data_IF_039667094967
#
_entry.id   IF_039667094967
#
_cell.length_a   1.000
_cell.length_b   1.000
_cell.length_c   1.000
_cell.angle_alpha   90.00
_cell.angle_beta   90.00
_cell.angle_gamma   90.00
#
_symmetry.space_group_name_H-M   'P 1'
#
loop_
_entity.id
_entity.type
_entity.pdbx_description
1 polymer ?
#
# COMPACT_ATOMS: atom_id res chain seq x y z
N UNK A 1 2.23 11.66 9.08
CA UNK A 1 1.53 12.09 8.34
C UNK A 1 0.43 11.76 7.73
N UNK A 2 -0.75 12.38 8.17
CA UNK A 2 -2.52 12.35 7.43
C UNK A 2 -1.95 12.09 6.25
N UNK A 3 -2.63 10.63 5.95
CA UNK A 3 -3.10 10.64 3.87
C UNK A 3 -4.15 11.19 3.86
N UNK A 4 -3.98 12.47 3.04
CA UNK A 4 -5.07 13.09 1.88
C UNK A 4 -5.93 12.37 1.11
N UNK A 5 -7.18 12.72 0.85
CA UNK A 5 -7.58 12.12 -0.53
C UNK A 5 -6.92 12.19 -1.81
N UNK A 6 -6.56 12.79 -1.90
CA UNK A 6 -6.28 13.28 -3.60
C UNK A 6 -4.93 11.71 -2.88
N UNK A 7 -4.27 11.79 -2.28
CA UNK A 7 -3.10 10.56 -2.23
C UNK A 7 -3.67 9.54 -2.33
N UNK A 8 -4.49 9.01 -1.47
CA UNK A 8 -5.40 7.65 -1.59
C UNK A 8 -5.56 7.76 -3.49
N UNK A 9 -6.15 8.26 -3.80
CA UNK A 9 -6.75 8.36 -5.31
C UNK A 9 -5.62 8.13 -6.11
N UNK A 10 -4.23 8.86 -6.06
CA UNK A 10 -3.12 8.53 -6.52
C UNK A 10 -2.03 7.32 -6.30
N UNK A 11 -2.61 6.29 -5.19
CA UNK A 11 -2.09 5.46 -4.56
C UNK A 11 -2.90 4.11 -5.45
N UNK A 12 -4.18 4.57 -5.74
CA UNK A 12 -4.92 3.66 -6.38
C UNK A 12 -4.99 3.55 -7.84
N UNK A 13 -4.95 4.32 -8.75
CA UNK A 13 -4.49 5.10 -9.83
C UNK A 13 -3.56 4.16 -10.64
N UNK A 14 -2.29 4.30 -9.69
CA UNK A 14 -0.65 3.89 -9.94
C UNK A 14 -0.72 2.61 -10.05
N UNK A 15 -1.34 2.24 -8.81
CA UNK A 15 -0.95 0.41 -8.24
C UNK A 15 -2.54 -0.38 -9.49
N UNK A 16 -3.43 0.16 -10.08
CA UNK A 16 -3.84 -0.35 -10.67
C UNK A 16 -3.34 -0.01 -12.31
N UNK A 17 -2.88 0.66 -12.71
CA UNK A 17 -1.69 0.81 -13.72
C UNK A 17 -1.28 -0.38 -14.02
N UNK A 18 -0.30 -1.10 -12.80
CA UNK A 18 1.05 -2.07 -12.12
C UNK A 18 -0.35 -3.12 -12.87
N UNK A 19 -1.22 -3.36 -12.56
CA UNK A 19 -2.16 -4.97 -12.37
C UNK A 19 -2.63 -4.87 -11.21
N UNK A 20 -2.82 -3.88 -9.64
CA UNK A 20 -2.85 -4.31 -9.22
C UNK A 20 -4.75 -4.73 -8.80
N UNK A 21 -4.95 -5.82 -8.12
CA UNK A 21 -6.21 -6.11 -7.98
C UNK A 21 -7.00 -6.01 -6.54
N UNK A 22 -5.94 -5.89 -5.75
CA UNK A 22 -6.35 -5.34 -4.48
C UNK A 22 -5.46 -4.53 -3.49
N UNK A 23 -5.70 -3.39 -2.42
CA UNK A 23 -4.54 -2.71 -1.91
C UNK A 23 -4.98 -2.43 -0.44
N UNK A 24 -4.31 -2.88 0.47
CA UNK A 24 -5.16 -2.20 1.75
C UNK A 24 -3.68 -1.75 2.51
N UNK A 25 -4.10 -0.37 3.14
CA UNK A 25 -2.95 0.48 4.14
C UNK A 25 -3.07 -0.21 5.48
N UNK A 26 -2.29 -0.47 6.08
CA UNK A 26 -2.49 -1.29 6.96
C UNK A 26 -1.05 -0.28 8.43
N UNK A 27 -1.12 -0.58 9.56
CA UNK A 27 -0.47 -0.06 10.80
C UNK A 27 -0.37 1.20 10.88
N UNK A 28 0.62 1.94 10.85
CA UNK A 28 0.59 3.58 11.43
C UNK A 28 -0.11 4.23 10.79
N UNK A 29 -0.12 4.21 9.55
CA UNK A 29 -1.27 4.64 8.31
C UNK A 29 -2.81 4.84 8.84
N UNK A 30 -2.65 3.48 9.46
CA UNK A 30 -4.15 3.43 10.10
C UNK A 30 -4.23 3.86 11.36
N UNK A 31 -3.24 3.47 12.21
CA UNK A 31 -3.70 4.06 14.08
C UNK A 31 -3.42 5.08 14.10
N UNK A 32 -2.48 5.77 13.78
CA UNK A 32 -1.82 7.45 14.39
C UNK A 32 -1.28 7.79 12.85
N UNK A 33 -2.35 8.35 12.04
CA UNK A 33 -1.21 8.84 10.49
C UNK A 33 -0.60 10.23 10.61
N UNK A 34 -0.66 10.69 11.66
CA UNK A 34 0.13 12.12 11.97
C UNK A 34 1.54 11.64 12.59
N UNK A 35 1.80 10.71 13.31
CA UNK A 35 2.91 10.45 13.59
C UNK A 35 3.50 9.15 12.39
N UNK A 36 3.28 8.66 11.50
CA UNK A 36 3.58 7.86 10.49
C UNK A 36 4.64 8.04 9.53
N UNK A 37 5.73 7.94 9.58
CA UNK A 37 6.93 8.34 8.84
C UNK A 37 6.97 7.93 7.43
N UNK A 38 6.25 6.59 7.42
CA UNK A 38 6.39 5.83 6.43
C UNK A 38 4.69 5.10 5.99
N UNK A 39 4.66 4.70 4.50
CA UNK A 39 3.02 4.10 4.58
C UNK A 39 3.29 2.19 3.74
N UNK A 40 2.80 1.52 4.97
CA UNK A 40 2.49 0.44 4.58
C UNK A 40 1.51 0.09 3.90
N UNK A 41 1.58 -0.71 2.78
CA UNK A 41 0.86 -1.32 1.71
C UNK A 41 1.02 -2.75 2.06
N UNK A 42 -0.23 -3.52 1.19
CA UNK A 42 -0.24 -4.79 1.22
C UNK A 42 -0.65 -5.26 0.02
N UNK A 43 -0.43 -6.00 -0.99
CA UNK A 43 -0.97 -5.04 -2.40
C UNK A 43 -0.99 -7.49 -3.12
N UNK A 44 -2.09 -7.22 -3.98
CA UNK A 44 -2.21 -8.39 -4.30
C UNK A 44 -2.58 -8.30 -6.51
N UNK A 45 -1.87 -9.01 -7.44
CA UNK A 45 -2.09 -9.11 -8.94
C UNK A 45 -1.19 -8.17 -9.59
N UNK A 46 -0.15 -7.41 -8.58
CA UNK A 46 1.43 -7.38 -9.21
C UNK A 46 2.12 -8.42 -8.88
N UNK A 47 2.75 -8.77 -10.45
CA UNK A 47 4.05 -9.49 -10.27
C UNK A 47 5.37 -9.60 -10.30
N UNK A 48 5.98 -10.06 -9.00
CA UNK A 48 7.36 -10.34 -8.77
C UNK A 48 7.66 -9.13 -8.39
N UNK A 49 8.96 -8.83 -9.22
CA UNK A 49 9.92 -6.98 -9.21
C UNK A 49 8.74 -6.40 -9.37
N UNK A 50 7.86 -6.24 -10.29
CA UNK A 50 6.98 -5.14 -10.78
C UNK A 50 6.48 -4.29 -9.36
N UNK A 51 6.16 -5.30 -8.59
CA UNK A 51 5.70 -4.59 -7.05
C UNK A 51 6.89 -4.07 -6.52
N UNK A 52 8.18 -4.22 -6.43
CA UNK A 52 9.06 -3.01 -6.22
C UNK A 52 9.21 -1.78 -6.66
N UNK A 53 8.73 -1.89 -8.10
CA UNK A 53 9.01 -0.88 -9.05
C UNK A 53 7.65 0.23 -8.18
N UNK A 54 6.87 -0.84 -8.35
CA UNK A 54 5.20 -0.26 -8.36
C UNK A 54 5.77 1.10 -6.49
N UNK A 55 6.02 0.19 -5.31
CA UNK A 55 6.55 0.83 -4.42
C UNK A 55 7.64 2.38 -4.76
N UNK A 56 8.94 1.94 -5.73
CA UNK A 56 9.54 3.09 -5.84
C UNK A 56 8.96 4.32 -6.65
N UNK A 57 7.82 3.95 -7.51
CA UNK A 57 6.96 4.88 -8.41
C UNK A 57 6.19 5.83 -7.58
N UNK A 58 5.29 5.23 -6.45
CA UNK A 58 5.02 5.95 -5.44
C UNK A 58 5.84 6.46 -4.41
N UNK A 59 6.45 6.26 -4.08
CA UNK A 59 7.91 6.91 -3.37
C UNK A 59 8.07 8.22 -4.00
N UNK A 60 8.32 7.85 -5.36
CA UNK A 60 8.95 8.97 -6.21
C UNK A 60 7.56 10.33 -6.38
N UNK A 61 6.52 10.02 -6.72
CA UNK A 61 5.18 10.85 -7.01
C UNK A 61 4.82 11.15 -6.07
N UNK A 62 4.72 10.61 -4.42
CA UNK A 62 4.19 11.18 -2.99
C UNK A 62 5.14 11.68 -1.88
N UNK A 63 6.80 11.56 -2.25
CA UNK A 63 7.93 11.64 -1.89
C UNK A 63 7.60 11.49 -0.07
N UNK A 64 7.64 10.01 -0.16
CA UNK A 64 7.25 9.40 1.31
C UNK A 64 7.84 8.24 0.92
N UNK A 65 8.47 7.13 1.92
CA UNK A 65 8.48 6.27 2.07
C UNK A 65 7.61 5.04 1.93
N UNK A 66 7.17 3.65 1.23
CA UNK A 66 6.34 2.55 1.12
C UNK A 66 7.23 1.33 1.23
N UNK A 67 6.71 1.13 2.72
CA UNK A 67 6.89 -0.64 3.06
C UNK A 67 5.60 -1.40 2.06
N UNK A 68 6.36 -2.37 1.43
CA UNK A 68 5.26 -2.77 0.20
C UNK A 68 5.52 -4.45 0.81
N UNK A 69 4.26 -5.35 0.93
CA UNK A 69 3.80 -6.58 1.34
C UNK A 69 3.14 -7.32 0.38
N UNK A 70 3.30 -8.75 -0.61
CA UNK A 70 2.83 -8.98 -1.18
C UNK A 70 1.40 -10.02 -0.88
N UNK A 71 0.28 -9.51 -1.10
CA UNK A 71 -0.83 -10.50 -0.30
C UNK A 71 -0.88 -12.09 -0.41
N UNK A 72 -0.08 -12.83 -2.07
CA UNK A 72 -0.23 -13.37 -2.21
C UNK A 72 1.20 -14.11 -2.38
N UNK A 73 1.85 -15.63 -1.60
CA UNK A 73 0.94 -16.54 -1.37
C UNK A 73 0.36 -16.15 0.15
N UNK A 74 -1.28 -16.59 0.47
CA UNK A 74 -1.78 -15.69 2.30
C UNK A 74 -0.33 -16.45 3.06
N UNK A 75 -0.08 -15.61 4.33
CA UNK A 75 0.41 -15.53 5.45
C UNK A 75 -0.51 -15.13 6.37
N UNK A 76 0.05 -15.73 8.00
CA UNK A 76 -0.63 -15.52 9.33
C UNK A 76 -0.73 -13.73 9.01
N UNK A 77 0.62 -12.88 8.95
CA UNK A 77 0.74 -11.55 8.61
C UNK A 77 -0.51 -11.31 7.69
N UNK A 78 -0.05 -11.19 6.41
CA UNK A 78 -1.07 -10.95 5.49
C UNK A 78 -2.70 -11.09 6.02
N UNK A 79 -3.20 -12.28 6.35
CA UNK A 79 -4.33 -12.46 7.26
C UNK A 79 -4.85 -11.62 8.30
N UNK A 80 -3.88 -10.96 8.72
CA UNK A 80 -4.02 -10.46 10.05
C UNK A 80 -4.11 -9.36 9.01
N UNK A 81 -3.78 -8.20 8.58
CA UNK A 81 -3.55 -7.05 7.84
C UNK A 81 -4.74 -6.99 7.14
N UNK A 82 -5.13 -8.29 6.42
CA UNK A 82 -6.52 -8.27 5.50
C UNK A 82 -7.16 -7.77 6.76
N UNK A 83 -7.33 -8.36 8.03
CA UNK A 83 -8.83 -7.86 9.11
C UNK A 83 -8.73 -6.46 9.17
N UNK A 84 -7.52 -6.32 9.40
CA UNK A 84 -7.48 -5.14 10.34
C UNK A 84 -7.00 -3.53 9.67
N UNK A 85 -6.54 -3.76 8.31
CA UNK A 85 -6.19 -2.38 7.48
C UNK A 85 -7.40 -1.87 6.39
N UNK A 86 -7.07 -0.67 6.00
CA UNK A 86 -7.97 0.02 4.72
C UNK A 86 -8.18 -0.38 3.67
N UNK A 87 -8.85 -0.73 3.39
CA UNK A 87 -9.02 -1.35 1.88
C UNK A 87 -9.10 -0.24 1.20
N UNK A 88 -8.48 -0.16 0.06
CA UNK A 88 -8.23 1.49 -0.92
C UNK A 88 -8.99 0.13 -2.33
N UNK A 89 -8.48 -0.64 -2.41
CA UNK A 89 -8.80 -1.14 -4.11
C UNK A 89 -9.50 -2.22 -3.48
#
# INVERSE_FOLDING_TARGET
MAIRQEQYEKIKELAQSYGATRIILFRSAVDNPEAARDIDIACDGVRGWKLYELAARLEEELHTPFDVVPLTPPTRFTELVEKRGRVLL
#
